data_IF_348113662705
#
_entry.id   IF_348113662705
#
_cell.length_a   1.000
_cell.length_b   1.000
_cell.length_c   1.000
_cell.angle_alpha   90.00
_cell.angle_beta   90.00
_cell.angle_gamma   90.00
#
_symmetry.space_group_name_H-M   'P 1'
#
loop_
_entity.id
_entity.type
_entity.pdbx_description
1 polymer ?
#
# COMPACT_ATOMS: atom_id res chain seq x y z
N UNK A 1 -13.92 1.37 -18.44
CA UNK A 1 -13.03 2.41 -17.34
C UNK A 1 -12.38 0.70 -16.88
N UNK A 2 -10.58 0.65 -17.82
CA UNK A 2 -9.95 -0.56 -17.46
C UNK A 2 -9.06 0.27 -15.69
N UNK A 3 -8.88 -0.60 -14.93
CA UNK A 3 -8.10 0.03 -14.13
C UNK A 3 -6.64 -0.61 -14.19
N UNK A 4 -6.13 0.12 -13.86
CA UNK A 4 -4.26 0.11 -13.71
C UNK A 4 -3.76 0.62 -12.50
N UNK A 5 -2.69 0.58 -12.26
CA UNK A 5 -1.79 1.00 -10.96
C UNK A 5 -2.07 2.69 -10.60
N UNK A 6 -1.92 3.22 -11.67
CA UNK A 6 -1.72 4.92 -12.15
C UNK A 6 -2.73 5.62 -11.92
N UNK A 7 -4.14 4.26 -12.31
CA UNK A 7 -5.69 5.36 -12.83
C UNK A 7 -6.13 6.21 -11.58
N UNK A 8 -5.73 5.93 -10.48
CA UNK A 8 -6.28 6.76 -9.12
C UNK A 8 -5.66 8.14 -9.39
N UNK A 9 -4.86 8.51 -10.36
CA UNK A 9 -4.22 10.05 -10.56
C UNK A 9 -5.60 11.36 -11.03
N UNK A 10 -6.22 10.06 -11.86
CA UNK A 10 -6.97 10.93 -12.96
C UNK A 10 -8.52 11.13 -11.30
N UNK A 11 -8.84 11.13 -10.49
CA UNK A 11 -9.66 11.31 -9.33
C UNK A 11 -9.10 12.25 -8.30
N UNK A 12 -10.36 12.83 -7.10
CA UNK A 12 -9.94 13.82 -6.85
C UNK A 12 -8.69 13.18 -5.56
N UNK A 13 -8.03 13.66 -4.95
CA UNK A 13 -7.57 12.77 -3.70
C UNK A 13 -6.89 14.21 -2.39
N UNK A 14 -6.71 13.77 -1.26
CA UNK A 14 -6.66 14.54 -0.03
C UNK A 14 -5.76 13.59 0.50
N UNK A 15 -5.11 14.90 1.43
CA UNK A 15 -3.89 14.07 2.43
C UNK A 15 -2.54 14.08 1.40
N UNK A 16 -2.01 14.97 0.62
CA UNK A 16 -0.82 14.09 -0.24
C UNK A 16 -0.33 15.37 0.00
N UNK A 17 1.13 15.27 0.23
CA UNK A 17 1.74 16.39 0.46
C UNK A 17 2.54 17.16 -0.86
N UNK A 18 2.88 18.57 -0.88
CA UNK A 18 2.97 19.79 -2.14
C UNK A 18 4.66 19.16 -2.46
N UNK A 19 4.70 18.36 -3.17
CA UNK A 19 6.19 18.25 -3.75
C UNK A 19 6.66 19.30 -4.43
N UNK A 20 8.07 19.68 -3.98
CA UNK A 20 8.54 21.12 -4.50
C UNK A 20 8.97 21.28 -6.37
N UNK A 21 9.31 19.79 -6.54
CA UNK A 21 10.37 19.56 -7.96
C UNK A 21 9.88 17.71 -8.57
N UNK A 22 8.55 17.90 -9.25
CA UNK A 22 8.39 17.13 -9.83
C UNK A 22 8.90 16.02 -10.79
N UNK A 23 9.69 16.58 -11.17
CA UNK A 23 11.40 15.94 -11.57
C UNK A 23 11.94 14.62 -10.98
N UNK A 24 11.93 15.26 -9.53
CA UNK A 24 12.87 14.59 -8.57
C UNK A 24 11.68 13.35 -8.06
N UNK A 25 10.28 13.63 -8.22
CA UNK A 25 9.70 12.41 -7.17
C UNK A 25 9.28 11.65 -8.65
N UNK A 26 8.81 12.31 -9.65
CA UNK A 26 9.26 11.08 -11.10
C UNK A 26 10.58 9.96 -10.67
N UNK A 27 11.35 10.41 -10.76
CA UNK A 27 13.19 9.66 -10.15
C UNK A 27 12.69 8.62 -9.61
N UNK A 28 12.11 9.18 -8.27
CA UNK A 28 12.35 8.08 -6.98
C UNK A 28 11.33 7.29 -6.93
N UNK A 29 9.61 7.58 -7.84
CA UNK A 29 9.13 6.57 -8.11
C UNK A 29 9.46 5.21 -8.85
N UNK A 30 10.15 5.81 -10.25
CA UNK A 30 10.68 4.86 -10.89
C UNK A 30 12.28 3.80 -9.89
N UNK A 31 12.48 4.81 -9.07
CA UNK A 31 13.70 3.88 -8.51
C UNK A 31 13.14 3.24 -7.68
N UNK A 32 11.91 3.23 -7.17
CA UNK A 32 11.48 2.53 -6.18
C UNK A 32 10.55 1.24 -6.50
N UNK A 33 9.57 1.55 -8.33
CA UNK A 33 9.50 0.69 -8.85
C UNK A 33 10.65 -0.83 -9.33
N UNK A 34 11.59 -0.55 -9.57
CA UNK A 34 12.64 -1.13 -9.52
C UNK A 34 12.98 -1.98 -8.29
N UNK A 35 12.84 -1.84 -7.32
CA UNK A 35 12.89 -2.52 -6.00
C UNK A 35 12.22 -3.83 -6.00
N UNK A 36 12.78 -4.96 -4.95
CA UNK A 36 11.84 -6.27 -5.21
C UNK A 36 11.11 -5.90 -4.50
N UNK A 37 9.62 -6.53 -4.23
CA UNK A 37 8.44 -6.45 -3.71
C UNK A 37 8.92 -6.46 -1.69
N UNK A 38 8.43 -5.88 -0.60
CA UNK A 38 8.09 -6.21 0.40
C UNK A 38 7.38 -7.63 0.48
N UNK A 39 6.41 -8.30 -0.24
CA UNK A 39 5.52 -9.06 -0.05
C UNK A 39 4.98 -9.69 -1.40
N UNK A 40 5.34 -11.28 -1.41
CA UNK A 40 4.55 -12.28 -2.18
C UNK A 40 2.94 -12.31 -2.72
N UNK A 41 2.71 -12.75 -3.94
CA UNK A 41 1.31 -12.97 -4.33
C UNK A 41 0.47 -13.92 -2.86
N UNK A 42 1.50 -15.00 -3.29
CA UNK A 42 0.83 -15.75 -1.90
C UNK A 42 0.10 -15.94 -0.80
N UNK A 43 1.21 -14.75 -0.08
CA UNK A 43 1.26 -13.88 1.14
C UNK A 43 -0.23 -13.06 1.40
N UNK A 44 -0.55 -12.82 0.13
CA UNK A 44 -1.89 -11.51 0.48
C UNK A 44 -3.41 -12.73 0.44
N UNK A 45 -3.29 -13.89 -0.99
CA UNK A 45 -3.86 -14.89 -1.16
C UNK A 45 -4.33 -15.51 0.25
N UNK A 46 -3.35 -15.95 1.04
CA UNK A 46 -3.20 -16.70 2.54
C UNK A 46 -3.90 -15.89 3.55
N UNK A 47 -3.56 -14.36 3.36
CA UNK A 47 -3.95 -13.42 4.16
C UNK A 47 -5.91 -12.98 4.12
N UNK A 48 -6.01 -13.05 2.62
CA UNK A 48 -6.98 -12.98 2.05
C UNK A 48 -8.35 -14.14 2.34
N UNK A 49 -7.49 -15.29 2.92
CA UNK A 49 -8.18 -16.70 3.04
C UNK A 49 -8.55 -16.45 4.54
N UNK A 50 -7.74 -16.10 5.31
CA UNK A 50 -8.06 -15.98 6.85
C UNK A 50 -9.02 -14.85 7.43
N UNK A 51 -9.02 -13.89 6.68
CA UNK A 51 -9.89 -12.69 6.55
C UNK A 51 -11.27 -13.32 6.50
N UNK A 52 -11.35 -14.05 5.48
CA UNK A 52 -12.73 -14.99 4.85
C UNK A 52 -13.14 -15.48 6.00
N UNK A 53 -12.58 -16.01 7.04
CA UNK A 53 -12.71 -16.85 7.87
C UNK A 53 -13.23 -15.74 9.36
N UNK A 54 -12.66 -14.79 9.34
CA UNK A 54 -12.92 -13.67 10.06
C UNK A 54 -14.26 -13.17 9.88
N UNK A 55 -14.69 -13.35 8.63
CA UNK A 55 -15.98 -12.53 7.94
C UNK A 55 -16.89 -13.58 8.40
N UNK A 56 -16.85 -14.53 8.14
CA UNK A 56 -17.83 -15.85 9.00
C UNK A 56 -18.15 -15.91 9.80
N UNK A 57 -17.67 -15.50 10.89
CA UNK A 57 -17.53 -15.46 12.32
C UNK A 57 -16.50 -16.46 13.12
N UNK A 58 -15.47 -17.26 12.14
CA UNK A 58 -14.99 -18.41 12.95
C UNK A 58 -13.46 -17.67 13.07
N UNK A 59 -13.19 -16.42 13.28
CA UNK A 59 -11.76 -16.11 13.50
C UNK A 59 -12.37 -15.08 14.02
N UNK A 60 -11.35 -14.03 14.77
CA UNK A 60 -11.32 -12.08 15.01
C UNK A 60 -9.98 -11.81 14.64
N UNK A 61 -9.95 -10.70 14.20
CA UNK A 61 -8.97 -9.47 13.67
C UNK A 61 -8.48 -8.69 14.94
N UNK A 62 -6.76 -8.85 15.12
CA UNK A 62 -6.38 -7.82 16.10
C UNK A 62 -5.24 -7.60 15.08
N UNK A 63 -5.35 -5.93 14.82
CA UNK A 63 -3.90 -4.98 13.95
C UNK A 63 -4.20 -4.21 15.34
N UNK A 64 -2.60 -4.01 15.40
CA UNK A 64 -2.07 -3.15 15.95
C UNK A 64 -0.48 -3.04 15.96
N UNK A 65 -0.02 -2.09 16.13
CA UNK A 65 1.13 -1.50 16.06
C UNK A 65 1.19 0.39 16.44
N UNK A 66 2.42 0.69 16.09
CA UNK A 66 3.25 2.44 16.53
C UNK A 66 1.94 3.30 15.63
N UNK A 67 1.90 4.46 15.99
CA UNK A 67 0.97 5.47 15.52
C UNK A 67 1.54 5.59 13.96
N UNK A 68 2.78 6.01 14.63
CA UNK A 68 3.81 6.63 13.48
C UNK A 68 5.16 5.91 13.74
N UNK A 69 5.79 5.53 12.90
CA UNK A 69 6.68 4.48 12.69
C UNK A 69 8.09 5.95 12.38
N UNK A 70 9.14 5.56 12.85
CA UNK A 70 10.29 6.46 12.50
C UNK A 70 11.41 5.72 11.94
N UNK A 71 12.26 7.19 11.08
CA UNK A 71 13.31 6.15 10.64
C UNK A 71 14.81 5.94 11.62
N UNK A 72 14.47 6.45 12.28
CA UNK A 72 15.75 6.23 13.97
C UNK A 72 15.46 5.56 14.78
N UNK A 73 14.04 4.51 14.79
CA UNK A 73 13.71 3.50 15.42
C UNK A 73 14.02 2.32 14.73
#
# INVERSE_FOLDING_TARGET
>A
MSWQPDSWRKFPILQVPNYPEQSVLNQVEKTLAEKPPLVFAGEVQNLRSQLANVAKGKGFLLQGGDCAESFAE
#
